data_IF_850666455759
#
_entry.id   IF_850666455759
#
_cell.length_a   1.000
_cell.length_b   1.000
_cell.length_c   1.000
_cell.angle_alpha   90.00
_cell.angle_beta   90.00
_cell.angle_gamma   90.00
#
_symmetry.space_group_name_H-M   'P 1'
#
loop_
_entity.id
_entity.type
_entity.pdbx_description
1 polymer ?
#
# COMPACT_ATOMS: atom_id res chain seq x y z
N UNK A 1 -17.61 79.71 -6.35
CA UNK A 1 -17.10 78.81 -5.23
C UNK A 1 -17.30 77.33 -5.58
N UNK A 2 -17.64 76.52 -6.50
CA UNK A 2 -17.26 75.06 -7.05
C UNK A 2 -16.23 74.72 -7.20
N UNK A 3 -15.31 75.60 -8.35
CA UNK A 3 -14.02 75.02 -8.82
C UNK A 3 -12.87 75.39 -8.01
N UNK A 4 -13.09 76.02 -6.72
CA UNK A 4 -12.22 76.05 -5.92
C UNK A 4 -12.42 74.70 -5.27
N UNK A 5 -13.23 74.07 -4.96
CA UNK A 5 -13.06 72.83 -3.72
C UNK A 5 -12.19 71.21 -4.89
N UNK A 6 -12.73 71.23 -6.81
CA UNK A 6 -12.06 70.33 -7.17
C UNK A 6 -10.72 70.16 -7.29
N UNK A 7 -10.14 71.56 -7.40
CA UNK A 7 -8.30 71.38 -7.35
C UNK A 7 -7.78 70.91 -5.63
N UNK A 8 -8.56 71.19 -5.29
CA UNK A 8 -7.77 70.98 -3.36
C UNK A 8 -8.28 68.99 -3.30
N UNK A 9 -9.44 68.73 -4.25
CA UNK A 9 -9.38 67.29 -4.12
C UNK A 9 -8.51 66.73 -4.92
N UNK A 10 -8.70 66.95 -5.89
CA UNK A 10 -7.13 66.36 -6.49
C UNK A 10 -5.89 66.07 -6.50
N UNK A 11 -5.20 67.83 -5.55
CA UNK A 11 -3.77 67.32 -5.06
C UNK A 11 -3.71 66.72 -4.32
N UNK A 12 -5.17 66.52 -3.07
CA UNK A 12 -5.34 65.38 -1.86
C UNK A 12 -5.20 63.83 -2.50
N UNK A 13 -5.85 63.54 -3.50
CA UNK A 13 -5.63 62.28 -4.10
C UNK A 13 -4.58 62.31 -4.62
N UNK A 14 -3.83 63.30 -5.40
CA UNK A 14 -2.36 62.81 -5.86
C UNK A 14 -1.15 62.87 -4.91
N UNK A 15 -1.55 63.52 -3.98
CA UNK A 15 -0.19 63.44 -2.58
C UNK A 15 -0.79 62.10 -1.64
N UNK A 16 -1.68 61.92 -1.90
CA UNK A 16 -2.03 60.38 -0.89
C UNK A 16 -1.48 58.99 -1.81
N UNK A 17 -1.83 59.63 -3.62
CA UNK A 17 -1.02 58.38 -4.36
C UNK A 17 0.58 58.28 -4.01
N UNK A 18 1.01 59.45 -4.12
CA UNK A 18 2.67 59.65 -3.82
C UNK A 18 2.82 59.77 -2.40
N UNK A 19 2.44 59.45 -1.63
CA UNK A 19 2.58 59.43 -0.02
C UNK A 19 1.62 57.80 0.46
N UNK A 20 1.53 57.18 -0.62
CA UNK A 20 1.18 55.37 -0.23
C UNK A 20 2.11 54.90 -0.46
N UNK A 21 3.22 54.23 0.47
CA UNK A 21 4.38 53.60 0.42
C UNK A 21 4.10 52.94 -1.19
N UNK A 22 5.28 53.15 -2.20
CA UNK A 22 4.99 52.60 -3.78
C UNK A 22 4.57 50.94 -2.96
N UNK A 23 3.85 50.38 -3.67
CA UNK A 23 3.73 49.05 -3.73
C UNK A 23 4.77 48.28 -4.81
N UNK A 24 5.97 48.29 -4.14
CA UNK A 24 6.86 47.54 -3.78
C UNK A 24 6.14 46.76 -4.55
N UNK A 25 6.40 45.90 -6.15
CA UNK A 25 6.25 44.36 -6.67
C UNK A 25 7.22 43.40 -5.43
N UNK A 26 6.94 43.46 -4.37
CA UNK A 26 7.39 42.35 -3.41
C UNK A 26 6.96 41.24 -4.08
N UNK A 27 8.21 40.90 -4.80
CA UNK A 27 7.80 39.50 -5.29
C UNK A 27 7.40 38.81 -4.25
N UNK A 28 6.48 37.60 -4.57
CA UNK A 28 5.31 37.32 -3.57
C UNK A 28 6.46 36.16 -2.90
N UNK A 29 6.64 36.31 -1.04
CA UNK A 29 7.59 35.57 -0.55
C UNK A 29 7.25 33.99 -0.96
N UNK A 30 9.01 33.81 -1.65
CA UNK A 30 9.54 32.61 -1.93
C UNK A 30 8.83 31.41 -1.14
N UNK A 31 8.17 30.54 -1.60
CA UNK A 31 7.48 29.64 -1.00
C UNK A 31 7.93 28.21 -0.59
N UNK A 32 8.72 28.57 0.53
CA UNK A 32 9.91 27.35 0.95
C UNK A 32 8.65 26.46 2.23
N UNK A 33 9.11 25.18 1.86
CA UNK A 33 8.89 24.34 2.62
C UNK A 33 8.91 24.53 4.50
N UNK A 34 8.44 23.99 5.34
CA UNK A 34 8.88 23.96 6.83
C UNK A 34 9.38 22.71 7.43
N UNK A 35 10.92 22.46 7.42
CA UNK A 35 11.33 21.30 8.17
C UNK A 35 11.39 21.39 9.68
N UNK A 36 10.66 22.05 10.29
CA UNK A 36 10.39 21.65 11.57
C UNK A 36 9.91 20.12 11.88
N UNK A 37 10.49 19.23 12.56
CA UNK A 37 10.21 18.02 12.84
C UNK A 37 9.73 17.90 14.78
N UNK A 38 8.72 17.30 14.51
CA UNK A 38 7.83 16.83 16.03
C UNK A 38 9.32 15.71 16.38
N UNK A 39 9.26 15.68 18.02
CA UNK A 39 9.87 14.65 18.48
C UNK A 39 9.40 13.26 17.98
N UNK A 40 10.71 12.56 17.94
CA UNK A 40 10.67 11.05 17.49
C UNK A 40 9.58 10.67 18.45
N UNK A 41 8.71 9.58 17.30
CA UNK A 41 7.78 8.70 17.83
C UNK A 41 7.27 6.95 17.14
N UNK A 42 6.89 6.66 18.10
CA UNK A 42 6.26 5.75 16.85
C UNK A 42 4.70 5.81 16.50
N UNK A 43 4.36 5.57 15.06
CA UNK A 43 3.33 5.25 14.52
C UNK A 43 2.74 4.03 14.01
N UNK A 44 1.20 3.93 13.28
CA UNK A 44 0.94 2.61 13.47
C UNK A 44 -0.07 2.53 11.49
N UNK A 45 0.48 2.01 10.91
CA UNK A 45 -0.42 1.36 9.65
C UNK A 45 -1.05 0.27 9.88
N UNK A 46 -2.24 0.24 9.14
CA UNK A 46 -3.28 -0.42 8.72
C UNK A 46 -3.03 -1.45 7.46
N UNK A 47 -2.71 -2.58 6.72
CA UNK A 47 -2.68 -3.29 5.65
C UNK A 47 -3.82 -4.47 5.81
N UNK A 48 -4.41 -4.28 5.05
CA UNK A 48 -5.56 -4.83 4.75
C UNK A 48 -4.74 -6.07 4.25
N UNK A 49 -5.13 -7.65 4.52
CA UNK A 49 -4.89 -8.85 4.40
C UNK A 49 -4.83 -9.32 2.68
N UNK A 50 -6.64 -8.98 2.40
CA UNK A 50 -7.71 -9.21 0.97
C UNK A 50 -6.58 -9.02 -0.08
N UNK A 51 -5.52 -7.99 -0.11
CA UNK A 51 -4.70 -7.49 -0.43
C UNK A 51 -3.59 -8.42 -1.12
N UNK A 52 -3.05 -9.63 -0.58
CA UNK A 52 -2.42 -10.30 -0.52
C UNK A 52 -0.87 -9.74 0.50
N UNK A 53 -1.02 -8.29 1.16
CA UNK A 53 0.04 -7.65 1.84
C UNK A 53 0.50 -8.55 2.70
N UNK A 54 1.21 -9.55 2.76
CA UNK A 54 1.93 -10.11 3.90
C UNK A 54 3.20 -9.30 4.21
N UNK A 55 3.73 -9.44 5.53
CA UNK A 55 4.90 -9.26 6.08
C UNK A 55 5.81 -9.15 5.15
N UNK A 56 6.92 -10.70 4.59
CA UNK A 56 7.47 -11.33 3.96
C UNK A 56 7.33 -10.37 2.20
N UNK A 57 6.06 -9.83 1.81
CA UNK A 57 5.74 -9.40 0.27
C UNK A 57 5.63 -7.84 0.56
N UNK A 58 5.62 -6.88 1.92
CA UNK A 58 5.84 -5.86 2.42
C UNK A 58 8.18 -5.61 2.46
N UNK A 59 8.60 -6.66 2.91
CA UNK A 59 9.92 -6.72 2.87
C UNK A 59 10.50 -6.79 1.61
N UNK A 60 9.88 -8.00 0.69
CA UNK A 60 9.90 -8.26 -0.66
C UNK A 60 10.26 -6.92 -1.29
N UNK A 61 8.87 -5.94 -1.36
CA UNK A 61 8.91 -4.68 -1.69
C UNK A 61 9.47 -3.35 -1.29
N UNK A 62 10.34 -3.86 -0.22
CA UNK A 62 11.49 -2.88 0.71
C UNK A 62 10.60 -1.51 1.30
N UNK A 63 9.07 -2.34 1.58
CA UNK A 63 8.24 -1.28 2.10
C UNK A 63 6.79 -1.18 2.36
N UNK A 64 6.35 -0.49 2.63
CA UNK A 64 4.68 -0.29 2.62
C UNK A 64 4.60 0.76 1.39
N UNK A 65 3.84 0.99 0.82
CA UNK A 65 3.60 1.41 -0.32
C UNK A 65 2.28 1.07 -1.30
N UNK A 66 1.68 2.06 -1.52
CA UNK A 66 0.46 2.39 -2.31
C UNK A 66 0.94 1.60 -4.07
N UNK A 67 -0.46 0.66 -4.57
CA UNK A 67 -0.33 -0.18 -5.68
C UNK A 67 0.55 0.20 -6.51
N UNK A 68 1.02 1.36 -6.54
CA UNK A 68 2.11 2.12 -7.72
C UNK A 68 2.75 3.63 -6.93
N UNK A 69 4.03 2.94 -6.90
CA UNK A 69 4.74 4.19 -6.10
C UNK A 69 5.30 5.05 -7.15
N UNK A 70 5.41 5.01 -8.67
CA UNK A 70 5.83 5.57 -9.67
C UNK A 70 4.76 6.07 -10.51
N UNK A 71 3.66 6.41 -10.17
CA UNK A 71 2.38 6.78 -10.62
C UNK A 71 3.29 7.89 -12.40
N UNK A 72 2.68 7.25 -13.38
CA UNK A 72 2.72 7.88 -15.16
C UNK A 72 2.22 9.43 -14.21
N UNK A 73 3.09 10.34 -15.12
CA UNK A 73 2.89 12.10 -15.16
C UNK A 73 1.10 12.68 -15.38
N UNK A 74 0.44 11.67 -16.17
CA UNK A 74 -0.61 11.99 -15.86
C UNK A 74 -1.62 11.92 -15.16
N UNK A 75 -1.40 10.91 -13.83
CA UNK A 75 -1.50 11.11 -12.64
C UNK A 75 -1.10 11.85 -11.57
N UNK A 76 -0.64 13.05 -12.26
CA UNK A 76 0.13 13.96 -11.31
C UNK A 76 -0.91 14.25 -9.55
N UNK A 77 -2.25 13.96 -9.89
CA UNK A 77 -2.85 14.29 -8.35
C UNK A 77 -2.84 13.61 -7.18
N UNK A 78 -2.17 11.98 -7.76
CA UNK A 78 -1.31 11.04 -6.44
C UNK A 78 -0.42 11.49 -5.88
N UNK A 79 0.11 12.33 -6.08
CA UNK A 79 1.42 13.53 -5.66
C UNK A 79 0.76 14.32 -4.66
N UNK A 80 -0.94 14.86 -4.36
CA UNK A 80 -1.12 15.73 -3.72
C UNK A 80 -1.75 15.38 -2.10
N UNK A 81 -1.38 15.94 -1.58
CA UNK A 81 -1.77 15.63 0.23
C UNK A 81 -3.56 15.76 0.07
N UNK A 82 -4.21 14.99 -0.79
CA UNK A 82 -5.96 14.91 -0.29
C UNK A 82 -6.25 14.04 0.76
N UNK A 83 -6.11 14.85 2.09
CA UNK A 83 -6.80 14.41 2.99
C UNK A 83 -7.08 13.19 3.88
N UNK A 84 -8.14 12.12 4.00
CA UNK A 84 -8.38 11.24 4.40
C UNK A 84 -8.66 10.30 3.29
N UNK A 85 -8.54 10.43 2.07
CA UNK A 85 -9.14 9.93 0.81
C UNK A 85 -8.39 8.79 0.30
N UNK A 86 -8.49 7.85 0.70
CA UNK A 86 -7.66 6.00 0.59
C UNK A 86 -7.39 6.35 -1.22
N UNK A 87 -7.97 6.84 -2.17
CA UNK A 87 -7.71 6.33 -3.36
C UNK A 87 -6.85 6.81 -3.96
N UNK A 88 -6.03 5.72 -4.64
CA UNK A 88 -4.95 6.70 -5.89
C UNK A 88 -3.84 7.35 -5.35
N UNK A 89 -3.58 7.93 -4.05
CA UNK A 89 -2.37 8.27 -3.74
C UNK A 89 -0.53 7.87 -3.50
N UNK A 90 -0.17 8.82 -3.43
CA UNK A 90 1.56 8.17 -3.33
C UNK A 90 1.66 8.64 -1.67
N UNK A 91 0.49 8.27 -1.18
CA UNK A 91 0.92 8.77 0.49
C UNK A 91 0.28 7.53 1.19
N UNK A 92 1.23 7.15 2.48
CA UNK A 92 1.09 5.68 3.05
C UNK A 92 0.29 6.63 4.52
N UNK A 93 -0.89 6.42 4.98
CA UNK A 93 -1.59 6.91 6.38
C UNK A 93 -0.92 6.05 7.63
N UNK A 94 -0.16 7.04 7.89
CA UNK A 94 -0.14 6.37 9.66
C UNK A 94 -0.34 7.04 10.97
N UNK A 95 -0.51 5.94 12.08
CA UNK A 95 -1.71 7.09 12.65
C UNK A 95 -1.00 6.73 14.15
N UNK A 96 -1.26 8.06 15.27
CA UNK A 96 -0.07 8.07 16.29
C UNK A 96 -0.74 7.45 17.20
N UNK A 97 -2.24 6.60 17.56
CA UNK A 97 -2.80 6.31 18.26
C UNK A 97 -3.16 4.75 17.71
N UNK A 98 -2.66 3.64 18.33
CA UNK A 98 -2.93 2.30 17.95
C UNK A 98 -4.50 2.14 17.94
N UNK A 99 -5.10 2.71 19.14
CA UNK A 99 -6.79 2.56 19.16
C UNK A 99 -7.97 3.23 18.07
N UNK A 100 -6.75 4.22 17.84
CA UNK A 100 -7.39 5.13 16.44
C UNK A 100 -7.20 4.43 15.34
N UNK A 101 -6.35 3.40 15.48
CA UNK A 101 -6.11 2.59 13.96
C UNK A 101 -7.18 1.64 14.11
N UNK A 102 -7.52 1.12 15.37
CA UNK A 102 -8.66 -0.09 15.11
C UNK A 102 -9.94 0.43 15.24
N UNK A 103 -10.54 1.35 15.73
CA UNK A 103 -11.23 2.16 15.67
C UNK A 103 -11.46 2.74 13.79
N UNK A 104 -10.73 3.26 13.04
CA UNK A 104 -10.95 3.74 11.59
C UNK A 104 -10.79 1.94 11.38
N UNK A 105 -10.49 1.30 11.59
CA UNK A 105 -11.16 0.19 11.29
C UNK A 105 -12.58 -0.20 10.77
N UNK A 106 -12.89 -0.15 11.82
CA UNK A 106 -14.50 -0.43 12.87
C UNK A 106 -15.25 0.26 11.57
N UNK A 107 -15.19 1.84 11.73
CA UNK A 107 -15.60 2.45 10.49
C UNK A 107 -15.19 2.39 8.99
N UNK A 108 -13.99 1.63 8.11
CA UNK A 108 -13.98 0.96 6.97
C UNK A 108 -15.30 0.41 6.17
N UNK A 109 -16.08 1.22 5.08
CA UNK A 109 -16.74 0.86 4.90
C UNK A 109 -16.96 -0.83 4.25
N UNK A 110 -15.46 -0.93 3.57
CA UNK A 110 -15.43 -2.10 2.69
C UNK A 110 -15.06 -3.29 3.43
N UNK A 111 -15.53 -3.28 4.74
CA UNK A 111 -15.64 -4.23 5.78
C UNK A 111 -17.16 -4.81 6.14
N UNK A 112 -17.62 -5.73 5.49
CA UNK A 112 -18.86 -6.11 6.03
C UNK A 112 -18.90 -6.47 7.81
N UNK A 113 -20.08 -5.64 7.91
CA UNK A 113 -20.38 -5.95 9.68
C UNK A 113 -20.32 -7.61 9.90
N UNK A 114 -20.53 -7.77 11.70
CA UNK A 114 -19.64 -9.30 11.96
C UNK A 114 -21.48 -10.03 11.79
N UNK A 115 -22.72 -9.07 11.32
CA UNK A 115 -23.87 -9.54 11.34
C UNK A 115 -23.95 -9.58 10.36
N UNK A 116 -23.40 -9.41 8.95
CA UNK A 116 -23.48 -9.07 7.65
C UNK A 116 -22.72 -10.38 6.48
N UNK A 117 -22.38 -11.17 7.46
CA UNK A 117 -21.13 -12.09 6.59
C UNK A 117 -22.29 -13.04 7.04
N UNK A 118 -21.99 -14.80 6.24
CA UNK A 118 -22.98 -15.78 6.01
C UNK A 118 -22.07 -16.73 7.42
N UNK A 119 -22.83 -17.11 8.27
CA UNK A 119 -22.65 -18.03 9.22
C UNK A 119 -21.54 -18.85 8.56
N UNK A 120 -20.17 -19.36 9.66
CA UNK A 120 -19.12 -19.46 8.93
C UNK A 120 -17.64 -18.77 8.00
N UNK A 121 -18.44 -17.55 7.21
CA UNK A 121 -17.22 -16.72 6.69
C UNK A 121 -16.63 -16.37 7.86
N UNK A 122 -15.24 -16.47 7.35
CA UNK A 122 -13.98 -15.41 8.67
C UNK A 122 -13.85 -14.35 7.82
N UNK A 123 -13.42 -13.31 8.24
CA UNK A 123 -13.19 -11.71 8.08
C UNK A 123 -11.68 -11.82 7.44
N UNK A 124 -11.48 -11.64 6.14
CA UNK A 124 -10.42 -10.91 6.28
C UNK A 124 -9.54 -10.17 7.23
N UNK A 125 -8.73 -10.79 8.24
CA UNK A 125 -8.09 -9.39 8.99
C UNK A 125 -6.96 -8.61 8.57
N UNK A 126 -6.21 -8.09 9.29
CA UNK A 126 -5.25 -7.07 8.94
C UNK A 126 -3.61 -7.13 9.29
N UNK A 127 -2.72 -6.85 9.07
CA UNK A 127 -1.70 -6.35 9.56
C UNK A 127 -1.34 -5.05 10.15
N UNK A 128 -1.19 -4.84 11.41
CA UNK A 128 -0.67 -3.55 11.77
C UNK A 128 0.50 -3.38 11.96
N UNK A 129 1.28 -2.45 11.06
CA UNK A 129 2.66 -2.33 11.58
C UNK A 129 3.00 -1.34 12.61
N UNK A 130 4.13 -0.98 13.53
CA UNK A 130 4.57 0.11 14.13
C UNK A 130 5.52 0.49 13.38
N UNK A 131 5.71 1.85 13.08
CA UNK A 131 6.72 2.10 12.42
C UNK A 131 7.73 3.85 12.72
N UNK A 132 8.65 3.59 12.44
CA UNK A 132 9.00 4.91 13.36
C UNK A 132 8.83 6.46 12.51
N UNK A 133 8.83 7.44 13.03
CA UNK A 133 8.58 8.61 12.73
C UNK A 133 9.60 8.61 11.57
N UNK A 134 9.57 9.66 10.85
CA UNK A 134 10.25 9.94 9.63
C UNK A 134 10.06 11.55 9.08
N UNK A 135 10.83 12.17 8.78
CA UNK A 135 11.15 13.62 7.78
C UNK A 135 10.08 13.83 6.92
N UNK A 136 10.07 12.65 5.64
CA UNK A 136 9.32 12.65 4.80
C UNK A 136 7.78 12.37 5.20
N UNK A 137 7.61 11.97 6.00
CA UNK A 137 5.99 11.97 7.15
C UNK A 137 5.53 13.50 7.13
N UNK A 138 4.29 13.91 6.72
CA UNK A 138 3.73 15.37 6.78
C UNK A 138 2.66 15.17 8.07
N UNK A 139 2.64 16.18 8.82
CA UNK A 139 1.34 16.03 9.96
C UNK A 139 0.53 16.44 9.73
N UNK A 140 -0.67 15.41 9.41
CA UNK A 140 -1.91 15.74 9.39
C UNK A 140 -2.60 16.89 9.61
N UNK A 141 -2.34 17.37 10.76
CA UNK A 141 -3.20 18.77 11.44
C UNK A 141 -3.56 19.78 10.57
N UNK A 142 -4.81 20.27 10.16
CA UNK A 142 -4.92 21.21 9.95
C UNK A 142 -4.15 22.85 10.85
N UNK A 143 -3.72 23.11 10.24
CA UNK A 143 -2.52 24.39 10.66
C UNK A 143 -3.89 24.87 11.31
N UNK A 144 -3.47 25.73 12.68
CA UNK A 144 -4.51 26.78 13.79
C UNK A 144 -5.67 25.95 14.29
N UNK A 145 -5.77 24.85 13.65
CA UNK A 145 -7.02 23.54 14.39
C UNK A 145 -6.08 23.31 16.52
N UNK A 146 -6.56 24.26 17.37
CA UNK A 146 -5.86 23.84 18.16
C UNK A 146 -7.06 22.45 19.36
N UNK A 147 -7.72 22.01 18.59
CA UNK A 147 -8.13 20.33 18.28
C UNK A 147 -6.79 19.58 18.84
N UNK A 148 -6.95 19.01 19.74
CA UNK A 148 -6.18 17.86 19.95
C UNK A 148 -6.74 16.05 19.09
N UNK A 149 -8.24 17.12 18.86
CA UNK A 149 -8.84 15.96 17.66
C UNK A 149 -8.21 15.87 15.85
N UNK A 150 -7.52 17.00 15.76
CA UNK A 150 -6.77 17.06 14.09
C UNK A 150 -5.09 16.23 14.19
N UNK A 151 -4.88 15.67 15.27
CA UNK A 151 -3.62 15.41 15.19
C UNK A 151 -3.39 13.54 15.26
N UNK A 152 -4.42 13.27 14.61
CA UNK A 152 -4.20 11.66 14.47
C UNK A 152 -3.60 10.78 13.79
N UNK A 153 -3.05 11.42 12.78
CA UNK A 153 -2.20 10.78 11.50
C UNK A 153 -1.29 11.72 10.94
N UNK A 154 -0.02 11.39 10.32
CA UNK A 154 0.64 11.42 9.46
C UNK A 154 0.90 10.91 8.00
N UNK A 155 1.18 11.43 7.15
CA UNK A 155 1.06 10.71 5.93
C UNK A 155 2.70 10.39 4.85
N UNK A 156 3.36 9.67 5.33
CA UNK A 156 4.52 9.20 4.12
C UNK A 156 4.60 9.48 2.60
N UNK A 157 5.22 10.78 2.50
CA UNK A 157 5.48 10.94 1.03
C UNK A 157 5.90 9.53 0.52
N UNK A 158 5.73 8.33 -0.48
CA UNK A 158 6.66 7.90 -1.34
C UNK A 158 6.54 6.35 -0.94
N UNK A 159 5.56 6.36 0.35
CA UNK A 159 5.30 5.07 1.17
C UNK A 159 6.27 5.02 2.51
N UNK A 160 6.47 3.93 3.36
CA UNK A 160 7.14 3.78 4.21
C UNK A 160 8.43 2.66 3.88
N UNK A 161 9.60 2.80 4.52
CA UNK A 161 10.54 2.00 4.11
C UNK A 161 10.55 1.03 5.04
N UNK A 162 11.04 -0.33 4.52
CA UNK A 162 10.59 -1.60 5.39
C UNK A 162 11.71 -1.72 6.78
N UNK A 163 12.77 -0.77 6.50
CA UNK A 163 14.08 -0.89 7.59
C UNK A 163 13.00 0.08 8.72
N UNK A 164 12.19 0.68 8.33
CA UNK A 164 11.49 1.89 9.36
C UNK A 164 10.37 1.17 10.15
N UNK A 165 9.94 0.10 9.78
CA UNK A 165 8.99 -0.86 10.41
C UNK A 165 9.58 -1.45 11.40
N UNK A 166 9.19 -1.14 12.72
CA UNK A 166 9.95 -1.79 14.27
C UNK A 166 9.46 -3.17 14.11
N UNK A 167 7.77 -3.58 14.15
CA UNK A 167 7.27 -4.56 14.80
C UNK A 167 5.71 -4.44 13.76
N UNK A 168 5.58 -5.78 13.35
CA UNK A 168 4.42 -6.04 13.42
C UNK A 168 3.19 -6.77 13.78
N UNK A 169 2.07 -6.67 13.84
CA UNK A 169 1.04 -7.96 14.49
C UNK A 169 -0.18 -8.31 13.56
N UNK A 170 -0.86 -9.36 14.13
CA UNK A 170 -1.96 -9.57 12.61
C UNK A 170 -3.24 -9.43 13.91
N UNK A 171 -4.54 -8.70 13.06
CA UNK A 171 -5.81 -8.69 14.03
C UNK A 171 -6.47 -9.15 13.18
N UNK A 172 -7.51 -10.14 13.84
CA UNK A 172 -8.50 -10.79 13.41
C UNK A 172 -9.79 -10.13 13.23
N UNK A 173 -9.93 -9.58 14.12
CA UNK A 173 -11.33 -8.56 14.42
C UNK A 173 -11.27 -7.43 14.69
N UNK A 174 -12.47 -6.41 14.89
CA UNK A 174 -12.11 -4.74 15.00
C UNK A 174 -12.39 -4.70 16.73
N UNK A 175 -12.68 -5.48 17.18
CA UNK A 175 -12.79 -6.21 19.16
C UNK A 175 -11.75 -6.43 19.75
N UNK A 176 -10.63 -6.51 18.98
CA UNK A 176 -9.15 -6.88 19.68
C UNK A 176 -9.00 -5.90 20.67
N UNK A 177 -8.51 -6.27 22.15
CA UNK A 177 -7.52 -5.28 22.59
C UNK A 177 -6.57 -5.22 22.44
N UNK A 178 -6.02 -4.02 22.13
CA UNK A 178 -4.89 -3.63 21.54
C UNK A 178 -3.62 -3.84 22.63
N UNK A 179 -3.68 -4.27 23.88
CA UNK A 179 -2.97 -4.60 25.08
C UNK A 179 -2.66 -6.12 24.14
N UNK A 180 -3.31 -7.13 24.16
CA UNK A 180 -3.19 -8.50 23.63
C UNK A 180 -2.60 -8.81 22.18
N UNK A 181 -2.48 -7.57 21.64
CA UNK A 181 -1.50 -8.09 20.23
C UNK A 181 -0.33 -8.56 20.68
N UNK A 182 -0.13 -9.38 19.97
CA UNK A 182 1.39 -10.42 19.53
C UNK A 182 2.29 -9.83 18.21
N UNK A 183 3.06 -8.73 19.37
CA UNK A 183 3.84 -7.91 18.57
C UNK A 183 5.01 -9.04 17.69
N UNK A 184 5.19 -8.68 16.66
CA UNK A 184 6.42 -9.49 16.07
C UNK A 184 7.39 -8.20 15.57
N UNK A 185 8.76 -8.63 16.08
CA UNK A 185 10.28 -7.71 15.77
C UNK A 185 10.19 -8.13 14.75
N UNK A 186 10.66 -6.72 13.05
CA UNK A 186 10.94 -6.52 12.12
C UNK A 186 13.26 -6.63 12.80
N UNK A 187 13.81 -7.61 12.00
CA UNK A 187 14.96 -7.77 12.21
C UNK A 187 15.65 -7.19 11.14
N UNK A 188 15.11 -6.08 10.29
CA UNK A 188 15.42 -5.20 9.55
C UNK A 188 15.22 -4.22 9.91
N UNK A 189 14.57 -3.80 10.72
CA UNK A 189 14.33 -2.50 11.49
C UNK A 189 15.69 -1.51 11.61
N UNK A 190 16.09 -0.39 11.42
CA UNK A 190 17.35 0.54 11.74
C UNK A 190 16.85 1.41 12.64
N UNK A 191 17.18 1.22 13.92
CA UNK A 191 17.16 2.32 14.87
C UNK A 191 17.59 3.58 14.89
N UNK A 192 18.42 3.95 14.07
CA UNK A 192 18.30 4.97 13.56
C UNK A 192 17.32 6.05 12.96
N UNK A 193 16.34 5.53 12.13
CA UNK A 193 15.11 6.19 12.85
C UNK A 193 14.78 6.87 14.06
N UNK A 194 15.00 6.10 14.60
CA UNK A 194 14.35 6.79 15.96
C UNK A 194 15.05 8.56 16.57
N UNK A 195 15.94 9.04 15.49
CA UNK A 195 16.44 10.31 15.85
C UNK A 195 15.88 11.29 14.86
N UNK A 196 14.59 10.69 14.18
CA UNK A 196 14.05 12.05 13.45
C UNK A 196 12.58 11.93 14.27
N UNK A 197 11.79 12.48 13.01
CA UNK A 197 10.26 12.96 13.71
C UNK A 197 9.10 13.69 12.48
N UNK A 198 8.02 13.31 12.10
CA UNK A 198 7.46 13.53 11.55
C UNK A 198 7.35 15.52 10.81
N UNK A 199 7.64 15.82 9.52
CA UNK A 199 7.74 17.09 9.82
C UNK A 199 5.94 17.96 10.10
N UNK A 200 6.36 19.03 10.63
CA UNK A 200 4.95 19.72 10.27
C UNK A 200 4.07 19.93 9.06
N UNK A 201 2.74 20.75 9.04
CA UNK A 201 2.12 20.54 7.85
C UNK A 201 2.42 21.38 7.01
N UNK A 202 2.59 21.14 5.41
CA UNK A 202 3.20 21.64 4.26
C UNK A 202 2.23 22.19 3.72
N UNK A 203 2.14 23.45 3.30
CA UNK A 203 1.35 23.73 2.53
C UNK A 203 1.29 23.59 1.40
N UNK A 204 2.70 23.17 0.74
CA UNK A 204 2.79 23.40 -0.87
C UNK A 204 1.89 21.83 -1.26
N UNK A 205 1.73 21.03 -0.83
CA UNK A 205 1.07 20.01 -0.70
C UNK A 205 -0.46 20.13 -0.42
N UNK A 206 -0.95 20.80 0.03
CA UNK A 206 -2.71 21.44 0.62
C UNK A 206 -3.63 21.85 -0.11
N UNK A 207 -4.01 21.30 -1.31
CA UNK A 207 -4.76 21.86 -2.47
C UNK A 207 -5.94 22.00 -1.87
N UNK A 208 -6.46 21.59 -0.80
CA UNK A 208 -7.74 21.50 0.02
C UNK A 208 -8.44 22.25 0.42
N UNK A 209 -8.30 23.60 0.58
CA UNK A 209 -8.98 25.01 0.79
C UNK A 209 -8.31 26.12 -0.10
N UNK A 210 -9.29 26.11 -0.92
CA UNK A 210 -10.02 27.59 -1.99
C UNK A 210 -8.71 28.16 -2.57
N UNK A 211 -7.06 27.76 -2.45
CA UNK A 211 -6.74 28.88 -3.45
C UNK A 211 -6.86 28.89 -4.73
N UNK A 212 -7.08 30.36 -5.26
CA UNK A 212 -7.56 30.53 -6.58
C UNK A 212 -6.38 29.87 -7.38
N UNK A 213 -6.21 29.29 -8.68
CA UNK A 213 -5.18 28.96 -9.51
C UNK A 213 -4.62 29.96 -9.94
N UNK A 214 -3.37 30.28 -9.16
CA UNK A 214 -2.85 31.51 -8.83
C UNK A 214 -1.68 30.64 -8.72
N UNK A 215 -1.10 30.52 -10.22
CA UNK A 215 0.45 29.63 -10.80
C UNK A 215 1.13 28.91 -10.07
N UNK A 216 0.45 27.79 -9.29
CA UNK A 216 1.59 26.79 -9.31
C UNK A 216 2.37 26.76 -10.88
N UNK A 217 3.24 26.90 -11.00
CA UNK A 217 3.86 26.71 -12.36
C UNK A 217 4.47 25.31 -12.30
N UNK A 218 4.91 24.65 -10.76
CA UNK A 218 5.29 23.59 -10.61
C UNK A 218 4.05 22.25 -10.74
N UNK A 219 4.03 21.42 -11.40
CA UNK A 219 3.33 19.83 -11.06
C UNK A 219 3.23 19.49 -9.37
N UNK A 220 2.50 18.90 -8.52
CA UNK A 220 2.20 17.93 -7.75
C UNK A 220 3.70 16.90 -6.97
N UNK A 221 3.98 15.98 -8.40
CA UNK A 221 5.33 15.83 -8.75
C UNK A 221 6.75 16.55 -8.53
N UNK A 222 6.69 17.67 -9.14
CA UNK A 222 7.68 18.31 -8.84
C UNK A 222 8.05 19.22 -7.11
N UNK A 223 7.08 19.04 -6.99
CA UNK A 223 6.45 20.16 -5.49
C UNK A 223 7.28 18.64 -4.47
N UNK A 224 6.36 17.55 -5.08
CA UNK A 224 7.21 16.11 -3.87
C UNK A 224 8.78 15.92 -4.30
N UNK A 225 9.09 16.05 -5.63
CA UNK A 225 10.71 16.28 -6.20
C UNK A 225 11.44 17.41 -5.16
N UNK A 226 10.49 18.22 -5.22
CA UNK A 226 11.71 19.46 -4.58
C UNK A 226 11.66 19.51 -2.80
N UNK A 227 10.65 18.41 -2.37
CA UNK A 227 10.38 18.64 -0.98
C UNK A 227 11.41 17.87 -0.30
N UNK A 228 11.59 16.60 -1.37
CA UNK A 228 12.54 15.49 -1.19
C UNK A 228 14.59 16.00 -1.32
N UNK A 229 14.39 16.84 -2.35
CA UNK A 229 15.20 17.45 -2.39
C UNK A 229 16.57 18.38 -1.29
N UNK A 230 15.22 19.29 -0.74
CA UNK A 230 15.46 20.54 0.02
C UNK A 230 15.45 19.76 1.61
N UNK A 231 14.71 18.73 1.57
CA UNK A 231 14.74 18.12 2.86
C UNK A 231 16.23 17.36 3.40
N UNK A 232 16.30 16.52 2.49
CA UNK A 232 18.00 16.13 2.19
C UNK A 232 18.85 16.89 2.11
N UNK A 233 18.78 17.91 1.20
CA UNK A 233 19.91 18.91 0.90
C UNK A 233 20.34 20.08 2.13
N UNK A 234 21.26 21.00 1.71
CA UNK A 234 21.83 22.02 2.77
C UNK A 234 20.92 23.04 3.07
N UNK A 235 20.10 22.83 2.13
CA UNK A 235 18.38 24.16 2.58
C UNK A 235 18.04 23.48 3.61
N UNK A 236 17.98 22.31 4.20
CA UNK A 236 17.13 22.12 5.59
C UNK A 236 18.07 22.21 6.50
N UNK A 237 18.21 23.37 7.26
CA UNK A 237 19.05 23.87 8.64
C UNK A 237 18.70 23.08 9.39
N UNK A 238 17.74 22.81 10.01
CA UNK A 238 17.03 21.71 11.03
C UNK A 238 18.26 20.28 11.03
N UNK A 239 18.79 19.82 10.24
CA UNK A 239 19.60 18.31 10.25
C UNK A 239 21.13 20.05 10.13
N UNK A 240 22.06 18.84 10.76
CA UNK A 240 23.22 19.19 10.85
C UNK A 240 24.38 18.32 9.39
N UNK A 241 25.12 18.28 9.27
CA UNK A 241 25.34 17.13 8.32
C UNK A 241 25.74 15.59 8.63
N UNK A 242 25.73 15.19 9.54
CA UNK A 242 26.00 14.02 9.86
C UNK A 242 24.32 13.49 10.25
N UNK A 243 23.35 14.16 10.76
CA UNK A 243 22.37 13.65 10.67
C UNK A 243 21.66 13.62 9.15
N UNK A 244 22.06 14.60 8.34
CA UNK A 244 21.36 14.82 6.56
C UNK A 244 22.27 13.68 6.27
N UNK A 245 23.22 13.14 6.40
CA UNK A 245 23.71 11.63 5.71
C UNK A 245 23.23 10.59 6.00
N UNK A 246 22.66 10.88 7.12
CA UNK A 246 22.23 9.71 7.85
C UNK A 246 20.79 9.24 7.46
N UNK A 247 20.17 10.46 7.41
CA UNK A 247 18.87 10.57 6.82
C UNK A 247 19.09 10.10 5.08
N UNK A 248 19.54 10.95 4.39
CA UNK A 248 20.16 10.33 3.07
C UNK A 248 20.44 8.79 2.64
N UNK A 249 21.07 8.21 3.98
CA UNK A 249 21.37 7.21 3.54
C UNK A 249 20.41 5.92 3.80
N UNK A 250 19.40 6.19 5.36
CA UNK A 250 17.80 5.64 5.66
C UNK A 250 16.68 5.94 4.29
N UNK A 251 16.62 7.00 3.97
CA UNK A 251 16.24 7.02 2.66
C UNK A 251 16.64 6.34 1.33
N UNK A 252 18.00 6.36 0.96
CA UNK A 252 18.36 5.76 -0.49
C UNK A 252 18.13 7.07 -1.22
N UNK A 253 18.16 8.35 -0.75
CA UNK A 253 18.09 9.72 -1.20
C UNK A 253 19.32 10.49 -1.56
N UNK A 254 20.12 11.18 -2.16
CA UNK A 254 21.23 11.37 -2.57
C UNK A 254 21.35 12.21 -3.65
N UNK A 255 20.60 13.46 -4.59
CA UNK A 255 20.73 13.98 -5.14
C UNK A 255 21.82 14.59 -5.37
N UNK A 256 23.04 14.80 -4.32
CA UNK A 256 24.33 15.29 -4.91
C UNK A 256 25.07 14.52 -5.29
N UNK A 257 25.05 13.10 -5.13
CA UNK A 257 25.49 11.42 -5.88
C UNK A 257 24.18 11.24 -6.76
N UNK A 258 23.55 11.47 -6.93
CA UNK A 258 22.46 10.76 -8.25
C UNK A 258 21.45 11.98 -8.67
N UNK A 259 22.26 13.39 -9.45
CA UNK A 259 21.34 14.44 -9.44
C UNK A 259 20.03 13.70 -10.57
N UNK A 260 19.98 12.44 -11.23
CA UNK A 260 18.81 12.00 -11.61
C UNK A 260 17.75 11.52 -11.25
N UNK A 261 18.28 11.21 -9.69
CA UNK A 261 17.39 10.30 -8.92
C UNK A 261 15.66 11.08 -9.03
N UNK A 262 14.76 10.05 -9.29
CA UNK A 262 13.28 10.43 -9.08
C UNK A 262 12.26 9.36 -8.66
N UNK A 263 11.37 9.49 -8.06
CA UNK A 263 10.38 8.26 -7.73
C UNK A 263 10.22 7.26 -8.10
N UNK A 264 10.01 5.76 -7.61
CA UNK A 264 10.05 5.75 -6.37
C UNK A 264 11.18 6.12 -5.49
N UNK A 265 9.85 6.49 -4.26
CA UNK A 265 11.10 6.74 -2.95
C UNK A 265 11.84 5.42 -2.42
N UNK A 266 10.71 4.45 -2.15
CA UNK A 266 11.73 3.05 -2.31
C UNK A 266 11.84 2.31 -3.32
N UNK A 267 13.33 2.22 -3.50
CA UNK A 267 13.53 0.84 -4.54
C UNK A 267 14.12 0.31 -4.57
N UNK A 268 14.74 -0.62 -2.91
CA UNK A 268 16.00 -1.74 -2.72
C UNK A 268 14.37 -3.28 -2.49
N UNK A 269 14.27 -4.14 -2.97
CA UNK A 269 13.39 -5.34 -2.64
C UNK A 269 14.61 -6.24 -1.99
N UNK A 270 14.02 -6.87 -1.13
CA UNK A 270 14.99 -7.81 -0.32
C UNK A 270 14.66 -9.38 -0.73
N UNK A 271 15.03 -9.88 -1.61
CA UNK A 271 14.66 -11.16 -1.98
C UNK A 271 14.57 -11.81 -0.82
N UNK A 272 13.08 -12.93 -0.62
CA UNK A 272 12.68 -13.68 0.20
C UNK A 272 14.00 -14.80 0.47
N UNK A 273 13.95 -15.54 1.23
CA UNK A 273 14.68 -16.93 1.48
C UNK A 273 13.74 -17.49 0.96
N UNK A 274 14.51 -18.45 0.59
CA UNK A 274 14.15 -20.05 0.09
C UNK A 274 13.21 -20.87 1.63
N UNK A 275 13.35 -20.54 2.61
CA UNK A 275 12.46 -20.77 3.84
C UNK A 275 10.90 -20.08 3.73
N UNK A 276 11.19 -18.59 3.70
CA UNK A 276 9.91 -17.71 3.52
C UNK A 276 8.87 -17.70 2.22
N UNK A 277 9.56 -18.25 0.84
CA UNK A 277 9.31 -18.83 -0.01
C UNK A 277 8.24 -20.11 -0.02
N UNK A 278 9.12 -21.01 1.16
CA UNK A 278 8.33 -22.60 1.04
C UNK A 278 7.16 -22.57 1.96
N UNK A 279 7.43 -21.66 2.87
CA UNK A 279 6.33 -21.69 3.94
C UNK A 279 5.17 -20.49 3.32
N UNK A 280 5.21 -19.74 2.96
CA UNK A 280 3.85 -19.03 2.20
C UNK A 280 3.35 -19.99 1.44
N UNK A 281 3.99 -21.19 0.51
CA UNK A 281 3.76 -22.13 -0.52
C UNK A 281 2.59 -23.08 -0.06
N UNK A 282 2.61 -23.34 1.59
CA UNK A 282 1.70 -24.07 2.35
C UNK A 282 0.33 -23.68 2.78
N UNK A 283 -0.58 -24.54 2.31
CA UNK A 283 -1.94 -24.69 3.42
C UNK A 283 -1.85 -24.36 4.35
N UNK A 284 -1.48 -23.74 5.23
CA UNK A 284 -1.45 -23.96 6.79
C UNK A 284 -3.11 -24.02 7.51
N UNK A 285 -4.28 -23.80 6.65
CA UNK A 285 -5.67 -24.39 7.53
C UNK A 285 -5.92 -25.83 7.63
N UNK A 286 -4.75 -26.54 6.49
CA UNK A 286 -4.88 -28.25 6.77
C UNK A 286 -4.39 -28.70 8.45
N UNK A 287 -3.39 -27.80 8.44
CA UNK A 287 -2.84 -28.51 9.90
C UNK A 287 -3.79 -27.83 10.89
N UNK A 288 -3.56 -28.59 11.89
CA UNK A 288 -4.42 -28.06 13.16
C UNK A 288 -3.55 -26.93 13.93
N UNK A 289 -3.19 -25.86 13.67
CA UNK A 289 -2.50 -24.65 14.02
C UNK A 289 -3.57 -23.51 14.74
N UNK A 290 -3.30 -22.94 15.72
CA UNK A 290 -3.93 -21.72 16.31
C UNK A 290 -3.89 -21.15 14.92
N UNK A 291 -4.68 -19.85 15.17
CA UNK A 291 -5.49 -19.05 13.97
C UNK A 291 -3.95 -18.14 13.62
N UNK A 292 -3.65 -17.36 14.76
CA UNK A 292 -2.16 -16.16 14.80
C UNK A 292 -0.69 -17.15 14.09
N UNK A 293 -0.92 -18.20 14.36
CA UNK A 293 0.77 -19.08 14.02
C UNK A 293 0.18 -19.11 12.20
N UNK A 294 -1.04 -20.06 12.16
CA UNK A 294 -0.79 -19.54 10.61
C UNK A 294 -0.91 -18.99 9.67
N UNK A 295 -1.40 -17.47 10.41
CA UNK A 295 -0.96 -16.18 9.94
C UNK A 295 0.31 -15.80 9.55
N UNK A 296 1.01 -15.76 11.09
CA UNK A 296 2.34 -15.69 10.90
C UNK A 296 3.01 -16.46 9.85
N UNK A 297 2.63 -17.62 9.92
CA UNK A 297 3.77 -18.59 9.09
C UNK A 297 3.25 -18.38 7.64
N UNK A 298 2.13 -18.23 7.14
CA UNK A 298 1.75 -17.45 5.75
C UNK A 298 1.99 -16.02 5.40
N UNK A 299 2.41 -15.59 6.63
CA UNK A 299 2.66 -14.18 6.03
C UNK A 299 4.17 -14.30 6.40
N UNK A 300 5.08 -15.44 5.96
CA UNK A 300 6.09 -15.45 5.22
C UNK A 300 7.51 -15.15 6.20
N UNK A 301 7.40 -14.32 7.69
CA UNK A 301 8.25 -14.14 8.33
C UNK A 301 7.91 -14.33 9.89
N UNK A 302 8.20 -16.07 10.02
CA UNK A 302 7.60 -16.02 11.05
C UNK A 302 8.49 -15.95 12.09
N UNK A 303 8.96 -15.90 13.92
CA UNK A 303 9.48 -16.33 14.47
C UNK A 303 10.18 -17.51 14.65
N UNK A 304 11.72 -17.83 15.50
CA UNK A 304 11.97 -19.11 15.53
C UNK A 304 10.81 -19.81 16.61
N UNK A 305 10.61 -19.63 17.58
CA UNK A 305 9.41 -20.00 18.46
C UNK A 305 8.36 -20.59 17.69
N UNK A 306 7.49 -19.39 17.08
CA UNK A 306 6.11 -19.89 15.90
C UNK A 306 6.71 -21.06 15.21
N UNK A 307 8.64 -20.84 14.23
CA UNK A 307 8.23 -22.12 13.64
C UNK A 307 8.73 -23.23 14.33
N UNK A 308 9.50 -22.86 15.57
CA UNK A 308 9.44 -24.74 16.30
C UNK A 308 7.76 -25.08 17.00
N UNK A 309 7.03 -24.53 17.34
CA UNK A 309 5.43 -24.51 17.58
C UNK A 309 5.20 -25.64 16.30
N UNK A 310 4.99 -24.60 14.65
CA UNK A 310 4.40 -25.10 13.56
C UNK A 310 4.58 -26.53 13.31
N UNK A 311 6.25 -26.57 13.57
CA UNK A 311 7.01 -28.03 13.54
C UNK A 311 6.46 -29.53 14.45
N UNK A 312 6.06 -28.97 15.34
CA UNK A 312 5.65 -30.38 16.08
C UNK A 312 4.18 -30.50 15.86
N UNK A 313 3.31 -29.66 15.46
CA UNK A 313 2.21 -29.91 14.57
C UNK A 313 2.21 -30.51 13.52
N UNK A 314 3.02 -30.24 12.44
CA UNK A 314 3.26 -31.04 11.19
C UNK A 314 3.76 -32.53 11.16
N UNK A 315 4.70 -32.76 12.00
CA UNK A 315 5.39 -33.23 12.49
C UNK A 315 4.11 -35.11 12.61
N UNK A 316 2.97 -34.24 13.72
CA UNK A 316 2.42 -35.00 14.57
C UNK A 316 0.49 -35.40 13.28
N UNK A 317 0.58 -34.42 12.31
CA UNK A 317 -0.19 -34.39 11.58
C UNK A 317 -0.24 -35.99 10.59
N UNK A 318 1.54 -36.09 10.18
CA UNK A 318 1.40 -37.14 9.37
C UNK A 318 2.91 -37.81 9.95
N UNK A 319 2.82 -38.88 10.38
CA UNK A 319 4.37 -39.31 11.49
C UNK A 319 5.06 -39.79 10.47
N UNK A 320 6.05 -39.50 10.12
CA UNK A 320 6.67 -40.03 9.00
C UNK A 320 7.46 -41.44 9.39
N UNK A 321 7.34 -42.90 8.72
CA UNK A 321 7.25 -44.22 9.42
C UNK A 321 8.75 -44.30 9.91
N UNK A 322 9.53 -43.48 9.65
CA UNK A 322 11.12 -43.68 10.12
C UNK A 322 11.89 -42.48 10.58
N UNK A 323 11.77 -41.55 10.68
CA UNK A 323 12.65 -39.98 10.90
C UNK A 323 12.82 -40.17 12.65
N UNK A 324 14.05 -40.07 12.76
CA UNK A 324 14.82 -40.28 14.19
C UNK A 324 14.38 -38.63 14.45
N UNK A 325 14.41 -38.38 15.74
CA UNK A 325 14.15 -37.52 16.57
C UNK A 325 14.86 -36.22 16.21
N UNK A 326 14.70 -35.59 15.02
CA UNK A 326 14.94 -34.30 15.10
C UNK A 326 14.26 -33.36 15.71
N UNK A 327 14.66 -32.20 16.46
CA UNK A 327 13.66 -30.76 16.47
C UNK A 327 14.02 -30.11 15.87
N UNK A 328 13.17 -29.33 15.28
CA UNK A 328 13.72 -28.07 14.59
C UNK A 328 14.51 -27.28 15.62
N UNK A 329 15.47 -26.41 14.63
CA UNK A 329 16.55 -26.06 15.09
C UNK A 329 16.08 -24.34 14.64
N UNK A 330 15.55 -24.54 13.30
CA UNK A 330 15.64 -23.45 12.70
C UNK A 330 13.78 -23.45 11.60
N UNK A 331 13.84 -22.09 11.35
CA UNK A 331 12.43 -21.98 10.26
C UNK A 331 13.02 -22.97 8.87
N UNK A 332 13.94 -23.32 8.45
CA UNK A 332 14.37 -23.82 7.42
C UNK A 332 13.85 -25.59 7.63
N UNK A 333 14.39 -26.12 8.62
CA UNK A 333 14.11 -27.26 8.94
C UNK A 333 12.35 -27.97 8.87
N UNK A 334 11.41 -26.55 9.71
CA UNK A 334 10.06 -27.05 9.33
C UNK A 334 9.29 -25.90 7.74
N UNK A 335 10.81 -25.72 6.78
CA UNK A 335 10.04 -25.40 5.16
C UNK A 335 10.39 -26.71 4.83
N UNK A 336 11.53 -27.29 5.17
CA UNK A 336 12.30 -29.17 4.54
C UNK A 336 11.07 -29.78 4.83
N UNK A 337 10.58 -30.42 6.25
CA UNK A 337 9.47 -30.87 6.43
C UNK A 337 7.99 -31.12 5.91
N UNK A 338 7.90 -29.75 5.54
CA UNK A 338 6.71 -29.60 5.60
C UNK A 338 6.54 -29.66 4.12
N UNK A 339 7.69 -29.15 3.31
CA UNK A 339 8.04 -29.47 1.80
C UNK A 339 7.44 -31.03 1.56
N UNK A 340 8.67 -31.87 2.15
CA UNK A 340 8.70 -33.45 2.17
C UNK A 340 7.10 -33.67 2.35
N UNK A 341 6.18 -33.22 3.41
CA UNK A 341 4.82 -34.20 3.42
C UNK A 341 3.79 -33.47 2.81
N UNK A 342 3.79 -32.17 2.58
CA UNK A 342 3.33 -31.37 1.06
C UNK A 342 3.17 -32.15 0.23
N UNK A 343 4.80 -32.16 -0.53
CA UNK A 343 4.58 -32.63 -1.66
C UNK A 343 4.58 -33.83 -2.15
N UNK A 344 4.52 -34.72 -1.19
CA UNK A 344 3.70 -36.70 -1.29
C UNK A 344 2.50 -36.55 -1.51
N UNK A 345 1.52 -35.59 -0.89
CA UNK A 345 0.24 -35.33 -1.09
C UNK A 345 -0.74 -35.17 -2.54
N UNK A 346 0.65 -34.35 -3.33
CA UNK A 346 -0.01 -34.57 -4.78
C UNK A 346 -0.14 -35.49 -5.45
N UNK A 347 0.40 -36.83 -5.07
CA UNK A 347 0.02 -38.25 -6.05
C UNK A 347 -1.46 -38.74 -5.42
N UNK A 348 -1.59 -38.44 -4.79
CA UNK A 348 -3.20 -38.70 -4.27
C UNK A 348 -4.57 -38.35 -4.71
N UNK A 349 -4.55 -37.15 -5.82
CA UNK A 349 -5.51 -36.29 -5.69
C UNK A 349 -6.32 -36.96 -6.91
N UNK A 350 -7.47 -38.20 -6.15
CA UNK A 350 -8.61 -38.61 -6.64
C UNK A 350 -9.90 -38.62 -5.73
N UNK A 351 -9.78 -37.94 -4.21
CA UNK A 351 -11.05 -37.64 -4.07
C UNK A 351 -10.79 -36.78 -2.63
N UNK A 352 -11.50 -35.91 -2.78
CA UNK A 352 -12.21 -34.44 -2.49
C UNK A 352 -11.95 -32.90 -2.75
N UNK A 353 -13.31 -32.78 -2.75
CA UNK A 353 -14.01 -31.86 -3.48
C UNK A 353 -13.86 -29.97 -2.60
N UNK A 354 -12.54 -30.18 -1.88
CA UNK A 354 -12.23 -28.94 -0.76
C UNK A 354 -11.37 -28.12 -1.68
N UNK A 355 -11.70 -26.72 -1.52
CA UNK A 355 -10.67 -25.45 -2.35
C UNK A 355 -8.97 -25.70 -2.45
N UNK A 356 -8.64 -26.11 -3.51
CA UNK A 356 -7.08 -26.41 -3.71
C UNK A 356 -6.34 -25.27 -2.84
N UNK A 357 -5.09 -25.60 -2.24
CA UNK A 357 -4.21 -24.85 -1.99
C UNK A 357 -3.50 -24.10 -3.45
N UNK A 358 -3.66 -24.15 -4.54
CA UNK A 358 -3.79 -23.54 -5.43
C UNK A 358 -4.66 -22.61 -6.18
N UNK A 359 -5.94 -22.24 -5.23
CA UNK A 359 -6.71 -21.10 -5.06
C UNK A 359 -6.73 -20.13 -3.91
N UNK A 360 -5.70 -20.59 -3.00
CA UNK A 360 -5.31 -19.42 -2.09
C UNK A 360 -4.04 -19.18 -2.05
N UNK A 361 -3.01 -19.77 -3.13
CA UNK A 361 -1.32 -19.09 -3.21
C UNK A 361 -1.31 -19.29 -4.98
N UNK A 362 -2.30 -18.66 -5.56
CA UNK A 362 -2.10 -17.93 -6.91
C UNK A 362 -0.76 -16.62 -6.93
N UNK A 363 0.53 -17.24 -6.73
CA UNK A 363 1.15 -16.46 -6.93
C UNK A 363 2.63 -16.37 -7.65
N UNK A 364 2.11 -17.16 -8.73
CA UNK A 364 3.26 -17.37 -9.50
C UNK A 364 2.89 -17.56 -11.28
N UNK A 365 1.22 -17.48 -11.00
CA UNK A 365 0.35 -17.43 -12.64
C UNK A 365 -0.35 -16.33 -13.03
N UNK A 366 -0.48 -15.75 -13.67
CA UNK A 366 -0.68 -14.48 -14.52
C UNK A 366 -2.49 -15.13 -14.58
N UNK A 367 -2.99 -16.05 -14.08
CA UNK A 367 -4.51 -16.45 -14.19
C UNK A 367 -5.50 -15.37 -14.03
N UNK A 368 -6.68 -15.65 -14.47
CA UNK A 368 -7.80 -15.44 -14.26
C UNK A 368 -9.11 -16.24 -14.36
N UNK A 369 -10.22 -15.90 -13.43
CA UNK A 369 -11.41 -16.67 -13.40
C UNK A 369 -12.31 -16.02 -14.24
N UNK A 370 -12.83 -16.66 -15.12
CA UNK A 370 -14.13 -15.82 -15.70
C UNK A 370 -15.41 -16.94 -15.44
N UNK A 371 -16.51 -16.38 -15.04
CA UNK A 371 -17.84 -17.07 -14.93
C UNK A 371 -19.04 -16.95 -15.50
N UNK A 372 -19.93 -17.92 -15.58
CA UNK A 372 -20.94 -17.63 -16.21
C UNK A 372 -21.88 -17.15 -15.60
N UNK A 373 -22.50 -17.07 -14.04
CA UNK A 373 -23.31 -16.41 -13.35
C UNK A 373 -22.69 -14.98 -12.55
N UNK A 374 -23.59 -14.45 -12.71
CA UNK A 374 -23.48 -12.37 -11.97
C UNK A 374 -22.62 -13.04 -10.19
N UNK A 375 -22.64 -12.34 -10.02
CA UNK A 375 -21.41 -12.36 -8.67
C UNK A 375 -20.79 -13.81 -8.46
N UNK A 376 -20.27 -14.13 -9.45
CA UNK A 376 -19.17 -15.21 -9.33
C UNK A 376 -19.76 -16.72 -9.29
N UNK A 377 -21.16 -16.60 -9.74
CA UNK A 377 -22.10 -18.00 -9.78
C UNK A 377 -20.82 -19.15 -10.85
N UNK A 378 -21.37 -20.02 -10.75
CA UNK A 378 -20.94 -21.26 -11.52
C UNK A 378 -21.58 -21.14 -12.81
N UNK A 379 -21.29 -21.91 -13.29
CA UNK A 379 -20.10 -22.53 -13.62
C UNK A 379 -18.62 -21.47 -14.15
N UNK A 380 -17.43 -21.25 -13.60
CA UNK A 380 -16.03 -21.00 -13.69
C UNK A 380 -15.31 -21.53 -14.45
N UNK A 381 -14.41 -21.06 -15.17
CA UNK A 381 -13.12 -21.69 -15.71
C UNK A 381 -11.83 -20.71 -15.53
N UNK A 382 -10.38 -21.16 -15.20
CA UNK A 382 -9.35 -20.25 -15.07
C UNK A 382 -9.19 -20.33 -16.81
N UNK A 383 -8.33 -19.25 -16.99
CA UNK A 383 -7.62 -18.69 -17.99
C UNK A 383 -6.58 -18.42 -17.76
N UNK A 384 -5.14 -18.74 -18.27
CA UNK A 384 -3.73 -18.24 -17.97
C UNK A 384 -3.54 -17.17 -19.17
N UNK A 385 -3.05 -16.09 -18.84
CA UNK A 385 -2.75 -15.11 -19.64
C UNK A 385 -1.58 -14.29 -19.24
N UNK A 386 -0.49 -14.58 -20.39
CA UNK A 386 0.76 -14.06 -19.87
C UNK A 386 0.92 -12.92 -19.95
N UNK A 387 2.06 -12.28 -19.48
CA UNK A 387 2.24 -10.99 -18.99
C UNK A 387 2.32 -10.41 -20.29
N UNK A 388 1.36 -9.11 -21.10
CA UNK A 388 1.26 -8.28 -22.40
C UNK A 388 0.71 -8.82 -23.20
N UNK A 389 0.33 -10.59 -22.87
CA UNK A 389 -0.40 -11.33 -24.41
C UNK A 389 -1.33 -11.23 -23.77
N UNK A 390 -2.17 -11.37 -25.65
CA UNK A 390 -3.78 -11.25 -25.57
C UNK A 390 -4.07 -12.61 -25.77
N UNK A 391 -5.17 -12.88 -24.74
CA UNK A 391 -5.16 -14.18 -24.85
C UNK A 391 -6.91 -14.22 -25.13
N UNK A 392 -7.13 -15.42 -25.92
CA UNK A 392 -8.97 -15.25 -26.25
C UNK A 392 -9.55 -16.49 -24.93
N UNK A 393 -10.45 -15.84 -24.91
CA UNK A 393 -11.93 -16.53 -24.21
C UNK A 393 -11.48 -18.09 -24.69
N UNK A 394 -11.81 -18.95 -23.93
CA UNK A 394 -12.24 -20.11 -23.88
C UNK A 394 -12.88 -20.18 -25.03
N UNK A 395 -13.92 -21.21 -26.02
CA UNK A 395 -15.01 -20.93 -26.86
C UNK A 395 -16.24 -21.63 -25.78
N UNK A 396 -16.45 -22.33 -24.79
CA UNK A 396 -17.13 -22.81 -24.55
C UNK A 396 -17.87 -21.60 -23.29
N UNK A 397 -16.73 -20.43 -22.80
CA UNK A 397 -17.63 -19.13 -22.42
C UNK A 397 -17.60 -17.99 -23.31
N UNK A 398 -17.23 -18.22 -24.31
CA UNK A 398 -17.65 -17.33 -25.59
C UNK A 398 -19.11 -16.34 -25.58
N UNK A 399 -19.29 -15.58 -25.44
CA UNK A 399 -20.45 -14.80 -25.09
C UNK A 399 -21.86 -15.46 -23.54
N UNK A 400 -20.96 -15.48 -22.63
CA UNK A 400 -21.45 -16.04 -21.37
C UNK A 400 -21.25 -16.00 -20.18
N UNK A 401 -19.89 -14.64 -20.14
CA UNK A 401 -19.24 -14.31 -19.02
C UNK A 401 -20.31 -13.46 -18.43
N UNK A 402 -20.42 -13.52 -17.34
CA UNK A 402 -21.14 -12.36 -16.14
C UNK A 402 -20.61 -12.08 -15.24
N UNK A 403 -19.13 -11.92 -14.71
CA UNK A 403 -18.53 -12.02 -14.18
C UNK A 403 -17.12 -12.45 -14.09
N UNK A 404 -15.59 -11.76 -13.60
CA UNK A 404 -14.67 -11.99 -13.99
C UNK A 404 -13.51 -11.61 -12.85
N UNK A 405 -12.60 -12.88 -12.19
CA UNK A 405 -11.66 -12.65 -11.24
C UNK A 405 -10.51 -12.80 -11.50
N UNK A 406 -9.63 -11.37 -11.54
CA UNK A 406 -8.39 -11.52 -11.65
C UNK A 406 -7.50 -11.99 -10.93
N UNK A 407 -6.67 -12.55 -10.85
CA UNK A 407 -5.69 -13.18 -10.21
C UNK A 407 -4.95 -11.80 -9.47
N UNK A 408 -5.18 -12.11 -7.86
CA UNK A 408 -3.83 -11.27 -7.20
C UNK A 408 -2.75 -10.74 -7.92
N UNK A 409 -1.65 -11.38 -8.37
CA UNK A 409 -0.38 -11.18 -9.16
C UNK A 409 -1.31 -10.74 -10.69
N UNK A 410 -2.08 -10.84 -11.28
CA UNK A 410 -2.11 -10.56 -12.60
C UNK A 410 -2.47 -9.13 -12.73
N UNK A 411 -2.41 -8.70 -11.67
CA UNK A 411 -2.66 -6.68 -11.94
C UNK A 411 -3.92 -6.22 -12.56
N UNK A 412 -3.50 -5.50 -13.17
CA UNK A 412 -4.99 -4.54 -14.23
C UNK A 412 -4.79 -5.44 -15.10
N UNK A 413 -6.17 -6.26 -15.45
CA UNK A 413 -6.66 -6.97 -16.89
C UNK A 413 -7.55 -5.72 -17.62
N UNK A 414 -7.39 -5.92 -18.90
CA UNK A 414 -8.37 -5.37 -19.24
C UNK A 414 -9.09 -6.41 -19.89
N UNK A 415 -10.16 -6.01 -20.18
CA UNK A 415 -11.39 -7.48 -20.92
C UNK A 415 -12.05 -6.75 -22.05
N UNK A 416 -11.88 -7.30 -23.22
CA UNK A 416 -12.24 -6.62 -24.30
C UNK A 416 -13.65 -7.65 -25.27
N UNK A 417 -14.19 -6.85 -25.92
CA UNK A 417 -15.49 -7.48 -26.64
C UNK A 417 -15.12 -8.12 -27.92
N UNK A 418 -14.29 -7.69 -28.55
CA UNK A 418 -13.54 -8.04 -29.94
C UNK A 418 -12.29 -9.22 -29.73
N UNK A 419 -12.23 -9.69 -30.56
CA UNK A 419 -10.93 -10.55 -30.29
C UNK A 419 -9.24 -10.01 -30.24
N UNK A 420 -8.69 -10.39 -30.55
CA UNK A 420 -7.03 -10.22 -30.50
C UNK A 420 -6.91 -8.41 -29.40
N UNK A 421 -7.82 -8.27 -28.63
CA UNK A 421 -7.11 -7.19 -27.90
C UNK A 421 -7.96 -5.80 -28.29
N UNK A 422 -9.13 -5.68 -29.32
CA UNK A 422 -9.54 -5.17 -29.90
C UNK A 422 -10.79 -4.36 -29.49
N UNK A 423 -11.35 -3.35 -30.15
CA UNK A 423 -12.96 -2.76 -29.63
C UNK A 423 -12.94 -2.26 -27.77
N UNK A 424 -13.99 -2.15 -27.36
CA UNK A 424 -14.15 -1.49 -26.36
C UNK A 424 -14.23 -2.91 -25.24
N UNK A 425 -13.58 -1.91 -24.20
CA UNK A 425 -12.61 -2.55 -23.12
C UNK A 425 -13.42 -1.88 -21.86
N UNK A 426 -13.28 -2.67 -20.39
CA UNK A 426 -13.10 -2.38 -19.57
C UNK A 426 -11.98 -3.04 -18.54
N UNK A 427 -11.18 -2.37 -17.55
CA UNK A 427 -10.07 -2.47 -17.03
C UNK A 427 -10.74 -3.24 -15.11
N UNK A 428 -10.19 -4.62 -14.86
CA UNK A 428 -10.66 -4.55 -13.85
C UNK A 428 -9.65 -5.70 -12.92
N UNK A 429 -9.36 -5.29 -11.83
CA UNK A 429 -8.42 -6.25 -10.97
C UNK A 429 -8.93 -7.11 -10.13
N UNK A 430 -7.89 -7.83 -8.86
CA UNK A 430 -8.80 -8.28 -7.88
C UNK A 430 -9.28 -7.04 -7.18
N UNK A 431 -10.27 -7.67 -6.50
CA UNK A 431 -10.81 -8.73 -6.29
C UNK A 431 -12.05 -9.51 -7.53
N UNK A 432 -12.22 -8.94 -8.52
CA UNK A 432 -13.06 -9.07 -9.81
C UNK A 432 -14.26 -7.72 -9.73
N UNK A 433 -15.21 -7.97 -10.69
CA UNK A 433 -15.89 -7.31 -11.07
C UNK A 433 -17.37 -8.19 -11.55
N UNK A 434 -18.56 -7.91 -11.10
CA UNK A 434 -19.65 -8.50 -11.55
C UNK A 434 -20.25 -7.81 -12.51
N UNK A 435 -20.58 -8.27 -14.09
CA UNK A 435 -20.77 -7.35 -15.05
C UNK A 435 -22.47 -7.58 -14.93
N UNK A 436 -23.25 -7.79 -14.33
CA UNK A 436 -24.46 -7.93 -14.72
C UNK A 436 -25.07 -6.68 -13.98
N UNK A 437 -24.40 -6.14 -13.29
CA UNK A 437 -24.61 -4.70 -12.67
C UNK A 437 -24.04 -3.72 -13.34
N UNK A 438 -24.91 -2.60 -12.83
CA UNK A 438 -24.29 -1.29 -12.85
C UNK A 438 -23.52 -0.94 -14.66
N UNK A 439 -23.21 0.23 -14.35
CA UNK A 439 -22.43 0.28 -15.79
C UNK A 439 -22.06 -0.47 -16.51
N UNK A 440 -21.38 -1.71 -16.14
CA UNK A 440 -20.63 -2.97 -16.50
C UNK A 440 -21.81 -3.75 -17.33
N UNK A 441 -23.00 -3.18 -17.02
CA UNK A 441 -23.53 -4.65 -18.07
C UNK A 441 -23.84 -4.78 -19.83
N UNK A 442 -23.75 -3.67 -19.86
CA UNK A 442 -22.99 -3.24 -21.24
C UNK A 442 -22.04 -4.53 -21.94
N UNK A 443 -21.18 -4.70 -21.34
CA UNK A 443 -19.93 -5.99 -21.29
C UNK A 443 -20.23 -7.57 -20.90
N UNK A 444 -21.73 -7.57 -20.28
CA UNK A 444 -21.88 -8.93 -19.69
C UNK A 444 -22.03 -9.71 -21.29
N UNK A 445 -21.89 -10.98 -20.95
CA UNK A 445 -21.79 -11.75 -22.48
C UNK A 445 -21.23 -11.29 -23.98
N UNK A 446 -20.06 -10.81 -23.80
CA UNK A 446 -19.55 -9.86 -24.62
C UNK A 446 -18.29 -9.72 -24.57
N UNK A 447 -17.80 -10.47 -23.72
CA UNK A 447 -15.93 -10.62 -23.71
C UNK A 447 -15.73 -11.83 -24.58
N UNK A 448 -14.35 -11.37 -25.66
CA UNK A 448 -14.25 -12.12 -25.81
C UNK A 448 -12.44 -12.33 -26.44
N UNK A 449 -11.52 -11.25 -25.68
CA UNK A 449 -10.18 -11.64 -25.54
C UNK A 449 -10.01 -10.59 -24.05
N UNK A 450 -8.60 -11.21 -23.58
CA UNK A 450 -8.26 -10.46 -22.56
C UNK A 450 -6.63 -10.23 -22.25
N UNK A 451 -6.25 -9.06 -21.70
CA UNK A 451 -5.01 -8.91 -21.96
C UNK A 451 -4.92 -7.99 -20.51
N UNK A 452 -3.88 -9.20 -19.79
CA UNK A 452 -3.17 -8.52 -18.59
C UNK A 452 -1.80 -8.09 -18.60
N UNK A 453 -1.90 -6.99 -17.50
CA UNK A 453 -0.31 -5.97 -17.46
C UNK A 453 0.12 -6.21 -16.14
N UNK A 454 1.07 -6.24 -16.09
CA UNK A 454 1.63 -6.29 -14.85
C UNK A 454 2.10 -4.94 -14.38
N UNK A 455 1.67 -4.36 -12.99
CA UNK A 455 1.96 -3.21 -12.54
C UNK A 455 3.50 -2.56 -12.91
N UNK A 456 4.81 -3.96 -12.93
CA UNK A 456 6.21 -3.73 -13.12
C UNK A 456 5.98 -3.09 -13.99
N UNK A 457 5.67 -2.08 -14.77
CA UNK A 457 6.93 -1.25 -15.79
C UNK A 457 7.74 -0.62 -15.16
N UNK A 458 8.83 -0.41 -14.60
CA UNK A 458 9.46 0.28 -14.53
C UNK A 458 10.55 -0.18 -15.89
N UNK A 459 10.21 1.36 -16.52
CA UNK A 459 10.40 1.99 -17.80
C UNK A 459 11.72 2.31 -17.64
N UNK A 460 13.30 1.10 -18.38
CA UNK A 460 14.42 1.92 -17.89
C UNK A 460 15.12 3.05 -18.74
#
# INVERSE_FOLDING_TARGET
>A
MIQGCWNALVLALATCLLLSPGYVNGQPPEQRFNFEMRPPEFLYVLVDFSSGATPAFMRRQGGIFTEDPNPPINRDHAWRMRGFHPVSNNWVVAYRNLRHVIEAFAFCPAVPRSHEMPAGASRPGFWIYMIAASPHMIDGRPQGSSSERGAWWASALGGIFWSQVNAYAWIADSDVDVNSLEWQNNRDYDSRWENYGVTVPQYLFNDYWHRPRVQQTLSAREIAMRFMAELTGPENSQLNAARRQTLQELLDWNLEAEPRRSFPLVRYSQPDSLATRALQSIDWFRIELPFHLRMALAGGLPTLRQCSQAYVAVRNHRPPPTMRKRYASNCEDLAALAGEQFASAKNDEHRITSLKPKDILFMESLDFYICEGAAFGAPCTKVEAPQGQCVAVPDDYKAKISSVLPGRVSGNCNFYVDPDCKGDTFQASYPGVDLAHGNLHLFSDKIQSIQCKNQTTFVN
#
